data_IF_151567030221
#
_entry.id   IF_151567030221
#
_cell.length_a   1.000
_cell.length_b   1.000
_cell.length_c   1.000
_cell.angle_alpha   90.00
_cell.angle_beta   90.00
_cell.angle_gamma   90.00
#
_symmetry.space_group_name_H-M   'P 1'
#
loop_
_entity.id
_entity.type
_entity.pdbx_description
1 polymer ?
#
# COMPACT_ATOMS: atom_id res chain seq x y z
N UNK A 1 -4.35 25.85 25.99
CA UNK A 1 -5.35 25.80 25.14
C UNK A 1 -4.39 25.05 24.49
N UNK A 2 -3.37 24.64 24.52
CA UNK A 2 -2.80 23.60 23.35
C UNK A 2 -2.49 22.27 23.64
N UNK A 3 -2.48 21.95 24.89
CA UNK A 3 -2.85 20.33 25.26
C UNK A 3 -4.06 20.02 25.01
N UNK A 4 -4.89 20.33 25.02
CA UNK A 4 -6.43 20.60 24.64
C UNK A 4 -6.39 19.70 22.97
N UNK A 5 -5.60 20.80 22.22
CA UNK A 5 -5.92 20.85 20.70
C UNK A 5 -4.81 19.40 20.66
N UNK A 6 -3.66 19.10 21.13
CA UNK A 6 -2.80 17.96 21.02
C UNK A 6 -3.79 17.01 20.94
N UNK A 7 -4.57 16.49 22.42
CA UNK A 7 -5.41 15.51 22.94
C UNK A 7 -6.42 15.04 21.31
N UNK A 8 -6.79 16.26 20.99
CA UNK A 8 -8.12 15.92 19.89
C UNK A 8 -7.00 15.85 18.62
N UNK A 9 -6.49 15.99 18.03
CA UNK A 9 -5.22 15.70 16.83
C UNK A 9 -4.52 14.18 17.21
N UNK A 10 -4.47 13.84 18.29
CA UNK A 10 -4.00 12.21 18.71
C UNK A 10 -5.44 11.23 18.99
N UNK A 11 -6.87 11.96 19.03
CA UNK A 11 -7.77 11.47 19.30
C UNK A 11 -7.86 10.68 17.93
N UNK A 12 -7.81 11.96 16.72
CA UNK A 12 -8.30 12.06 15.30
C UNK A 12 -7.64 10.83 14.32
N UNK A 13 -5.87 10.83 15.02
CA UNK A 13 -4.91 9.63 14.19
C UNK A 13 -5.45 8.37 15.06
N UNK A 14 -5.99 8.24 15.88
CA UNK A 14 -6.09 7.30 16.41
C UNK A 14 -7.56 6.50 15.68
N UNK A 15 -8.02 7.20 14.91
CA UNK A 15 -8.90 6.43 13.71
C UNK A 15 -8.11 4.85 13.36
N UNK A 16 -9.08 4.06 14.53
CA UNK A 16 -8.60 2.55 14.00
C UNK A 16 -8.58 2.21 12.85
N UNK A 17 -7.50 1.39 12.23
CA UNK A 17 -7.90 0.71 11.00
C UNK A 17 -8.80 -0.39 10.83
N UNK A 18 -10.41 -0.05 11.28
CA UNK A 18 -11.63 -0.51 11.48
C UNK A 18 -11.66 -0.72 9.89
N UNK A 19 -11.39 -2.21 9.35
CA UNK A 19 -12.13 -1.65 7.31
C UNK A 19 -13.85 -2.48 7.57
N UNK A 20 -13.67 -1.40 7.83
CA UNK A 20 -15.38 -1.56 7.35
C UNK A 20 -15.93 -1.86 6.02
N UNK A 21 -15.23 -2.01 5.12
CA UNK A 21 -15.23 -2.06 3.74
C UNK A 21 -13.78 -2.76 3.11
N UNK A 22 -13.16 -3.98 4.26
CA UNK A 22 -12.35 -4.87 3.43
C UNK A 22 -12.70 -6.03 2.42
N UNK A 23 -12.34 -6.52 1.76
CA UNK A 23 -12.29 -7.68 1.19
C UNK A 23 -11.58 -8.77 1.62
N UNK A 24 -11.87 -9.99 1.78
CA UNK A 24 -10.57 -10.75 2.02
C UNK A 24 -9.81 -11.75 0.76
N UNK A 25 -8.77 -11.55 0.75
CA UNK A 25 -7.72 -11.13 0.31
C UNK A 25 -6.40 -12.43 0.52
N UNK A 26 -5.44 -12.96 -0.55
CA UNK A 26 -4.64 -13.78 -0.15
C UNK A 26 -3.27 -12.66 -0.54
N UNK A 27 -1.89 -12.82 0.17
CA UNK A 27 -0.95 -12.18 0.20
C UNK A 27 0.21 -13.29 0.00
N UNK A 28 1.51 -13.12 -0.69
CA UNK A 28 2.22 -13.71 -0.75
C UNK A 28 3.46 -12.92 -1.23
N UNK A 29 4.99 -13.50 -0.74
CA UNK A 29 6.03 -12.39 -0.74
C UNK A 29 6.78 -13.20 -1.66
N UNK A 30 7.58 -12.66 -2.49
CA UNK A 30 8.91 -12.97 -3.07
C UNK A 30 9.87 -11.94 -2.89
N UNK A 31 10.83 -13.10 -2.72
CA UNK A 31 12.32 -12.03 -2.33
C UNK A 31 13.47 -11.74 -3.20
N UNK A 32 13.10 -12.01 -4.34
CA UNK A 32 13.43 -11.38 -5.57
C UNK A 32 12.99 -10.39 -6.64
N UNK A 33 14.54 -9.37 -6.22
CA UNK A 33 14.33 -8.06 -7.17
C UNK A 33 13.99 -7.68 -8.28
N UNK A 34 14.21 -9.20 -9.42
CA UNK A 34 13.79 -9.24 -10.75
C UNK A 34 12.26 -9.09 -10.92
N UNK A 35 11.18 -9.28 -10.17
CA UNK A 35 10.13 -8.49 -10.45
C UNK A 35 10.07 -7.47 -10.50
N UNK A 36 11.06 -6.37 -10.14
CA UNK A 36 10.94 -4.83 -10.04
C UNK A 36 11.47 -4.37 -11.32
N UNK A 37 12.57 -5.23 -11.85
CA UNK A 37 13.22 -4.28 -13.02
C UNK A 37 12.23 -4.55 -13.98
N UNK A 38 11.46 -6.00 -14.38
CA UNK A 38 10.33 -6.42 -15.58
C UNK A 38 8.61 -6.19 -15.26
N UNK A 39 8.95 -5.47 -13.90
CA UNK A 39 7.07 -5.69 -13.59
C UNK A 39 6.49 -4.30 -14.62
N UNK A 40 5.17 -4.90 -14.75
CA UNK A 40 3.98 -4.59 -15.58
C UNK A 40 4.15 -2.90 -15.87
N UNK A 41 4.04 -2.04 -14.56
CA UNK A 41 4.24 -1.18 -14.39
C UNK A 41 5.36 0.46 -14.92
N UNK A 42 6.05 -0.31 -15.13
CA UNK A 42 7.61 0.06 -16.00
C UNK A 42 8.19 1.03 -14.83
N UNK A 43 8.28 0.94 -13.29
CA UNK A 43 8.38 1.22 -12.21
C UNK A 43 10.06 1.37 -12.31
N UNK A 44 10.37 -0.10 -12.88
CA UNK A 44 11.67 -0.70 -12.45
C UNK A 44 12.29 -0.77 -11.03
N UNK A 45 13.80 0.07 -11.13
CA UNK A 45 14.50 -0.41 -9.63
C UNK A 45 13.95 0.86 -8.62
N UNK A 46 13.32 1.82 -9.44
CA UNK A 46 12.79 3.12 -8.60
C UNK A 46 12.07 3.27 -7.61
N UNK A 47 11.08 1.99 -7.98
CA UNK A 47 9.97 1.95 -7.45
C UNK A 47 10.30 1.48 -5.81
N UNK A 48 11.16 1.04 -5.33
CA UNK A 48 11.41 1.02 -3.80
C UNK A 48 11.84 2.28 -3.09
N UNK A 49 12.45 3.14 -3.89
CA UNK A 49 13.04 4.28 -3.05
C UNK A 49 11.26 5.48 -3.19
N UNK A 50 10.79 5.20 -4.36
CA UNK A 50 9.20 6.35 -4.37
C UNK A 50 8.52 5.77 -3.70
N UNK A 51 8.02 4.42 -3.01
CA UNK A 51 6.94 3.89 -2.25
C UNK A 51 7.44 3.30 -0.96
N UNK A 52 8.95 3.89 -0.21
CA UNK A 52 9.78 3.81 1.03
C UNK A 52 9.41 1.75 1.16
N UNK A 53 9.92 1.12 0.15
CA UNK A 53 10.45 -0.09 0.25
C UNK A 53 8.96 -1.25 -0.05
N UNK A 54 7.95 -0.68 0.17
CA UNK A 54 6.32 -1.35 0.29
C UNK A 54 5.66 -1.00 -1.11
N UNK A 55 6.53 -1.97 -2.06
CA UNK A 55 5.64 -2.23 -3.35
C UNK A 55 5.12 -4.07 -3.13
N UNK A 56 4.32 -4.19 -4.27
CA UNK A 56 3.72 -5.64 -4.04
C UNK A 56 2.75 -5.71 -5.90
N UNK A 57 3.18 -6.70 -6.05
CA UNK A 57 2.57 -7.39 -7.52
C UNK A 57 0.85 -7.76 -6.90
N UNK A 58 0.08 -7.15 -7.77
CA UNK A 58 -1.05 -7.23 -7.84
C UNK A 58 -1.71 -8.29 -8.67
N UNK A 59 -2.68 -9.04 -8.78
CA UNK A 59 -3.51 -9.95 -9.25
C UNK A 59 -4.00 -9.06 -10.75
N UNK A 60 -4.30 -9.70 -11.69
CA UNK A 60 -5.16 -8.97 -12.97
C UNK A 60 -6.03 -8.16 -12.35
N UNK A 61 -7.24 -9.04 -12.07
CA UNK A 61 -8.66 -7.90 -11.33
C UNK A 61 -8.11 -6.57 -10.48
N UNK A 62 -7.13 -6.54 -9.70
CA UNK A 62 -6.35 -5.43 -9.19
C UNK A 62 -5.72 -4.58 -10.34
N UNK A 63 -4.86 -4.78 -10.97
CA UNK A 63 -3.77 -4.56 -12.07
C UNK A 63 -4.76 -3.88 -13.16
N UNK A 64 -5.47 -4.31 -13.55
CA UNK A 64 -6.58 -4.08 -14.49
C UNK A 64 -5.82 -3.04 -15.81
N UNK A 65 -5.04 -3.51 -16.23
CA UNK A 65 -4.54 -3.83 -17.67
C UNK A 65 -3.43 -2.47 -17.59
N UNK A 66 -3.40 -1.91 -16.15
CA UNK A 66 -2.16 -1.40 -15.56
C UNK A 66 -2.77 0.27 -14.95
N UNK A 67 -4.04 0.43 -15.52
CA UNK A 67 -5.06 1.05 -14.65
C UNK A 67 -4.76 1.88 -13.36
N UNK A 68 -4.46 0.54 -12.97
CA UNK A 68 -4.22 0.86 -11.08
C UNK A 68 -2.67 0.67 -10.90
N UNK A 69 -1.75 1.21 -11.60
CA UNK A 69 -0.46 1.35 -11.38
C UNK A 69 -0.58 2.54 -10.68
N UNK A 70 0.90 1.95 -9.38
CA UNK A 70 0.76 3.63 -8.24
C UNK A 70 -0.31 3.49 -7.44
N UNK A 71 -1.42 2.87 -7.18
CA UNK A 71 -2.21 2.36 -6.19
C UNK A 71 -1.75 2.17 -5.19
N UNK A 72 -2.08 2.26 -3.77
CA UNK A 72 -1.65 2.15 -2.34
C UNK A 72 -2.91 1.54 -1.75
N UNK A 73 -2.71 0.11 -1.44
CA UNK A 73 -3.34 -0.88 -0.61
C UNK A 73 -2.74 -0.84 0.94
N UNK A 74 -4.17 -1.12 1.66
CA UNK A 74 -3.78 -1.23 3.04
C UNK A 74 -4.04 -2.50 3.48
N UNK A 75 -3.19 -3.53 3.62
CA UNK A 75 -3.21 -4.73 3.93
C UNK A 75 -3.02 -4.80 5.88
N UNK A 76 -4.04 -5.47 6.38
CA UNK A 76 -4.27 -6.01 7.65
C UNK A 76 -4.31 -7.69 7.58
N UNK A 77 -3.79 -7.61 8.63
CA UNK A 77 -3.52 -9.10 9.59
C UNK A 77 -4.65 -9.23 10.73
#
# INVERSE_FOLDING_TARGET
MGIFLCIIFLLFSSASASCNQCVLAKATFFRSSKGLSGGSCGYGAVALDFHGGHVAAAVPCIYKNGERCGACFQVLN
#
